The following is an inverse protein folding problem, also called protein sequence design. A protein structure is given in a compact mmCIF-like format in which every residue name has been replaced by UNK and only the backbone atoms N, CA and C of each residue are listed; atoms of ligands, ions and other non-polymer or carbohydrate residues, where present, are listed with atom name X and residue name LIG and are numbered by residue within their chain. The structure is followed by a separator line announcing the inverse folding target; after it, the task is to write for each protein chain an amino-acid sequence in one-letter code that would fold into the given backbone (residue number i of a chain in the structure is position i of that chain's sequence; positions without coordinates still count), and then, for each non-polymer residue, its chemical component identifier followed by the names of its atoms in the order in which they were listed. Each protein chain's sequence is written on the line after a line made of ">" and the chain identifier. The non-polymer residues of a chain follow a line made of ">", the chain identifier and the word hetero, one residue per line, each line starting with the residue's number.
data_IF_404903828373
#
_entry.id   IF_404903828373
#
_cell.length_a   1.000
_cell.length_b   1.000
_cell.length_c   1.000
_cell.angle_alpha   90.00
_cell.angle_beta   90.00
_cell.angle_gamma   90.00
#
_symmetry.space_group_name_H-M   'P 1'
#
loop_
_entity.id
_entity.type
_entity.pdbx_description
1 polymer ?
#
# COMPACT_ATOMS: atom_id res chain seq x y z
N UNK A 1 1.65 11.56 12.71
CA UNK A 1 -0.10 10.30 13.24
C UNK A 1 0.18 9.46 12.03
N UNK A 2 0.38 8.15 11.89
CA UNK A 2 -0.51 7.37 10.95
C UNK A 2 -2.10 7.62 11.19
N UNK A 3 -2.54 7.32 9.26
CA UNK A 3 -4.62 7.61 9.74
C UNK A 3 -5.04 6.03 9.98
N UNK A 4 -6.20 5.71 11.03
CA UNK A 4 -6.64 4.91 11.30
C UNK A 4 -7.22 4.46 10.34
N UNK A 5 -7.53 4.81 8.59
CA UNK A 5 -7.82 4.34 7.70
C UNK A 5 -7.70 2.72 7.33
N UNK A 6 -8.48 1.99 6.68
CA UNK A 6 -8.03 0.59 6.33
C UNK A 6 -7.05 0.46 4.57
N UNK A 7 -5.99 1.10 4.76
CA UNK A 7 -4.95 1.10 3.54
C UNK A 7 -4.76 0.10 3.30
N UNK A 8 -4.48 -0.27 2.15
CA UNK A 8 -3.85 -1.32 1.42
C UNK A 8 -2.90 -0.60 0.36
N UNK A 9 -1.91 -1.71 0.66
CA UNK A 9 -0.49 -0.90 -0.12
C UNK A 9 -0.21 -2.45 -1.00
N UNK A 10 -0.48 -1.74 -2.21
CA UNK A 10 0.51 -2.89 -3.02
C UNK A 10 2.14 -2.73 -3.71
N UNK A 11 2.88 -3.38 -3.04
CA UNK A 11 4.33 -3.26 -3.59
C UNK A 11 4.97 -3.98 -4.33
N UNK A 12 5.61 -3.32 -5.61
CA UNK A 12 6.24 -3.91 -6.03
C UNK A 12 7.82 -4.17 -5.66
N UNK A 13 8.47 -5.15 -5.25
CA UNK A 13 9.38 -5.14 -5.05
C UNK A 13 11.01 -4.97 -5.36
N UNK A 14 10.54 -5.30 -7.20
CA UNK A 14 12.00 -5.01 -7.88
C UNK A 14 12.33 -3.96 -8.51
N UNK A 15 10.93 -2.74 -8.48
CA UNK A 15 10.85 -1.35 -9.26
C UNK A 15 10.78 -0.42 -8.48
N UNK A 16 10.76 -1.10 -6.90
CA UNK A 16 10.62 -0.24 -5.20
C UNK A 16 9.41 0.49 -5.36
N UNK A 17 8.17 0.08 -6.23
CA UNK A 17 7.08 1.09 -6.41
C UNK A 17 6.20 0.72 -5.38
N UNK A 18 4.81 1.76 -4.87
CA UNK A 18 3.99 1.63 -4.54
C UNK A 18 2.90 2.35 -5.02
N UNK A 19 1.97 1.35 -4.44
CA UNK A 19 0.17 1.91 -4.70
C UNK A 19 -0.10 1.87 -3.59
N UNK A 20 -0.66 3.05 -3.28
CA UNK A 20 -1.18 2.95 -2.01
C UNK A 20 -3.25 3.55 -2.07
N UNK A 21 -4.12 2.28 -1.81
CA UNK A 21 -5.19 2.37 -2.20
C UNK A 21 -6.11 2.29 -0.57
N UNK A 22 -7.50 2.72 -0.84
CA UNK A 22 -8.19 3.26 0.33
C UNK A 22 -9.56 2.23 -0.02
N UNK A 23 -10.32 1.29 0.67
CA UNK A 23 -11.73 0.91 0.24
C UNK A 23 -12.41 1.65 0.02
N UNK A 24 -13.58 1.44 -0.67
CA UNK A 24 -14.78 2.14 -0.39
C UNK A 24 -15.27 1.44 0.69
N UNK A 25 -16.40 1.80 1.55
CA UNK A 25 -17.28 1.51 2.96
C UNK A 25 -18.18 0.80 2.34
N UNK A 26 -18.78 0.91 1.07
CA UNK A 26 -20.02 -0.07 0.85
C UNK A 26 -19.65 -0.72 -0.20
N UNK A 27 -18.66 -0.88 -1.19
CA UNK A 27 -18.49 -1.86 -1.92
C UNK A 27 -17.25 -1.87 -2.18
N UNK A 28 -16.89 -3.15 -3.33
CA UNK A 28 -15.67 -3.57 -3.19
C UNK A 28 -14.53 -2.81 -4.33
N UNK A 29 -14.93 -1.88 -4.13
CA UNK A 29 -13.98 -0.50 -4.95
C UNK A 29 -13.12 -0.12 -4.29
N UNK A 30 -12.22 0.56 -4.91
CA UNK A 30 -11.01 1.06 -4.07
C UNK A 30 -10.96 2.72 -4.91
N UNK A 31 -10.38 3.77 -3.77
CA UNK A 31 -9.63 5.12 -4.61
C UNK A 31 -8.15 4.68 -4.40
N UNK A 32 -7.51 5.38 -5.49
CA UNK A 32 -6.44 4.80 -5.65
C UNK A 32 -6.06 6.88 -5.08
N UNK A 33 -5.23 6.60 -3.69
CA UNK A 33 -4.76 7.98 -3.37
C UNK A 33 -3.33 8.21 -3.53
N UNK A 34 -2.39 7.20 -3.85
CA UNK A 34 -1.00 7.38 -4.59
C UNK A 34 -0.34 6.42 -4.81
N UNK A 35 0.92 6.88 -5.76
CA UNK A 35 1.18 5.76 -6.51
C UNK A 35 2.49 6.80 -6.88
N UNK A 36 3.81 5.52 -6.14
CA UNK A 36 5.09 6.42 -6.45
C UNK A 36 6.49 5.27 -6.05
N UNK A 37 7.30 5.92 -6.79
CA UNK A 37 8.17 5.07 -6.57
C UNK A 37 9.53 5.16 -5.36
N UNK A 38 9.32 4.43 -4.39
CA UNK A 38 10.10 4.04 -2.72
C UNK A 38 11.86 4.72 -3.50
N UNK A 39 12.49 5.87 -2.79
CA UNK A 39 13.69 5.70 -3.09
C UNK A 39 14.31 6.51 -1.53
N UNK A 40 15.34 6.29 -2.02
CA UNK A 40 16.25 6.79 -0.56
C UNK A 40 16.34 5.58 0.55
N UNK A 41 16.20 5.82 1.96
CA UNK A 41 16.06 5.19 3.21
C UNK A 41 14.85 4.26 3.52
N UNK A 42 13.71 4.54 2.54
CA UNK A 42 12.45 4.12 3.06
C UNK A 42 12.72 2.61 1.89
N UNK A 43 13.47 3.19 1.05
CA UNK A 43 13.73 1.98 -0.14
C UNK A 43 14.41 0.40 0.40
N UNK A 44 15.34 1.28 0.90
CA UNK A 44 15.91 0.43 1.92
C UNK A 44 15.47 -0.68 3.32
N UNK A 45 14.04 0.34 4.01
CA UNK A 45 13.79 -0.35 4.72
C UNK A 45 12.52 -1.10 4.53
N UNK A 46 12.67 -2.25 4.56
CA UNK A 46 11.49 -3.56 4.03
C UNK A 46 10.25 -2.92 4.61
N UNK A 47 9.46 -1.39 4.89
CA UNK A 47 8.61 -1.31 5.98
C UNK A 47 7.06 -1.17 4.74
N UNK A 48 7.39 -1.26 3.30
CA UNK A 48 6.39 -1.68 2.46
C UNK A 48 6.14 -3.19 2.29
N UNK A 49 6.53 -3.74 2.01
CA UNK A 49 6.77 -5.16 2.46
C UNK A 49 6.03 -5.79 3.66
N UNK A 50 6.23 -4.95 4.94
CA UNK A 50 5.67 -5.32 5.98
C UNK A 50 4.05 -5.13 6.18
N UNK A 51 3.88 -3.63 5.60
CA UNK A 51 2.72 -3.28 4.71
C UNK A 51 1.96 -4.02 4.44
N UNK A 52 2.44 -4.44 2.84
CA UNK A 52 1.62 -5.56 1.87
C UNK A 52 1.12 -6.97 2.76
N UNK A 53 1.80 -7.60 3.57
CA UNK A 53 1.12 -8.20 4.80
C UNK A 53 -0.11 -8.05 5.20
N UNK A 54 -0.35 -7.36 5.64
CA UNK A 54 -1.63 -6.72 6.42
C UNK A 54 -2.56 -6.48 5.32
N UNK A 55 -2.61 -6.65 3.49
CA UNK A 55 -3.89 -6.58 2.61
C UNK A 55 -4.50 -7.77 3.42
N UNK A 56 -6.00 -7.04 3.32
CA UNK A 56 -6.96 -7.80 3.26
C UNK A 56 -6.69 -8.82 2.41
N UNK A 57 -7.58 -10.05 2.61
CA UNK A 57 -7.26 -11.01 1.89
C UNK A 57 -8.04 -11.20 0.51
N UNK A 58 -8.97 -10.42 -0.07
CA UNK A 58 -9.59 -10.47 -1.04
C UNK A 58 -8.37 -9.45 -2.31
N UNK A 59 -7.73 -8.45 -1.76
CA UNK A 59 -7.05 -8.31 -2.35
C UNK A 59 -6.01 -8.79 -3.12
N UNK A 60 -6.09 -9.18 -4.40
CA UNK A 60 -5.02 -10.17 -5.25
C UNK A 60 -3.75 -10.09 -5.05
#
# INVERSE_FOLDING_TARGET
>A
KETEGNRTYIYDEDEKYVIVLEPLRKINEYYLLSAYHVRGKDAARNKFRKKYKRKLNEVL
#
